data_IF_705132971914
#
_entry.id   IF_705132971914
#
_cell.length_a   1.000
_cell.length_b   1.000
_cell.length_c   1.000
_cell.angle_alpha   90.00
_cell.angle_beta   90.00
_cell.angle_gamma   90.00
#
_symmetry.space_group_name_H-M   'P 1'
#
loop_
_entity.id
_entity.type
_entity.pdbx_description
1 polymer ?
#
# COMPACT_ATOMS: atom_id res chain seq x y z
N UNK A 1 -36.39 12.05 -21.12
CA UNK A 1 -35.48 11.62 -20.65
C UNK A 1 -34.39 10.69 -20.69
N UNK A 2 -33.35 11.59 -20.61
CA UNK A 2 -31.91 10.74 -21.43
C UNK A 2 -31.28 9.88 -20.54
N UNK A 3 -31.76 8.41 -20.79
CA UNK A 3 -30.91 7.11 -20.45
C UNK A 3 -30.17 7.29 -18.99
N UNK A 4 -30.95 6.60 -17.90
CA UNK A 4 -29.82 6.69 -16.84
C UNK A 4 -28.86 5.67 -17.55
N UNK A 5 -27.32 6.04 -17.17
CA UNK A 5 -26.20 5.71 -17.50
C UNK A 5 -26.22 4.33 -16.71
N UNK A 6 -25.78 3.61 -17.31
CA UNK A 6 -25.39 2.03 -16.46
C UNK A 6 -23.74 1.64 -16.44
N UNK A 7 -23.70 1.60 -15.10
CA UNK A 7 -22.27 1.42 -14.77
C UNK A 7 -21.92 -0.05 -14.17
N UNK A 8 -21.02 -0.55 -14.71
CA UNK A 8 -20.69 -2.27 -14.79
C UNK A 8 -19.62 -2.30 -12.96
N UNK A 9 -20.06 -2.88 -12.75
CA UNK A 9 -19.15 -3.15 -10.95
C UNK A 9 -18.47 -4.64 -10.82
N UNK A 10 -17.37 -4.72 -10.90
CA UNK A 10 -16.51 -5.99 -11.09
C UNK A 10 -16.25 -5.94 -9.36
N UNK A 11 -16.17 -6.91 -8.40
CA UNK A 11 -15.81 -6.78 -7.31
C UNK A 11 -17.01 -6.14 -6.02
N UNK A 12 -17.88 -6.82 -5.63
CA UNK A 12 -18.36 -6.52 -4.43
C UNK A 12 -17.89 -6.20 -2.50
N UNK A 13 -16.83 -6.29 -2.51
CA UNK A 13 -16.33 -6.94 -1.11
C UNK A 13 -16.39 -5.94 -0.36
N UNK A 14 -15.50 -5.51 0.76
CA UNK A 14 -15.89 -4.58 1.96
C UNK A 14 -15.90 -3.13 1.35
N UNK A 15 -15.10 -3.38 0.41
CA UNK A 15 -14.91 -1.28 -0.30
C UNK A 15 -16.24 -1.78 -1.36
N UNK A 16 -16.07 -2.62 -2.58
CA UNK A 16 -17.33 -2.37 -3.44
C UNK A 16 -18.59 -2.44 -3.30
N UNK A 17 -18.82 -3.11 -2.57
CA UNK A 17 -20.27 -3.10 -1.77
C UNK A 17 -20.99 -1.84 -1.71
N UNK A 18 -20.38 -0.91 -0.57
CA UNK A 18 -20.79 0.14 -0.50
C UNK A 18 -20.51 0.98 -1.91
N UNK A 19 -19.64 1.13 -2.57
CA UNK A 19 -19.50 1.75 -3.48
C UNK A 19 -20.51 1.83 -4.86
N UNK A 20 -20.61 0.58 -4.66
CA UNK A 20 -21.88 0.32 -5.76
C UNK A 20 -23.21 0.49 -5.48
N UNK A 21 -23.44 0.63 -4.40
CA UNK A 21 -24.73 0.81 -3.56
C UNK A 21 -24.67 2.50 -3.43
N UNK A 22 -23.98 3.27 -3.38
CA UNK A 22 -23.93 4.25 -3.75
C UNK A 22 -24.04 5.00 -5.05
N UNK A 23 -23.55 4.70 -6.11
CA UNK A 23 -23.82 4.82 -7.80
C UNK A 23 -24.91 4.56 -8.06
N UNK A 24 -26.25 3.02 -7.29
CA UNK A 24 -27.61 3.36 -7.34
C UNK A 24 -28.20 4.35 -6.44
N UNK A 25 -27.93 4.79 -5.46
CA UNK A 25 -28.68 5.83 -5.05
C UNK A 25 -28.10 7.37 -5.69
N UNK A 26 -27.05 7.52 -6.19
CA UNK A 26 -26.73 8.60 -7.00
C UNK A 26 -27.81 8.68 -8.11
N UNK A 27 -28.16 7.54 -8.46
CA UNK A 27 -29.34 7.38 -9.57
C UNK A 27 -28.58 7.18 -10.94
N UNK A 28 -27.45 5.77 -10.63
CA UNK A 28 -27.37 5.13 -11.72
C UNK A 28 -28.07 4.08 -12.14
N UNK A 29 -27.43 3.52 -13.17
CA UNK A 29 -28.26 2.03 -13.16
C UNK A 29 -26.95 1.09 -12.82
N UNK A 30 -27.00 0.17 -12.18
CA UNK A 30 -25.75 -0.85 -11.53
C UNK A 30 -25.71 -2.32 -11.90
N UNK A 31 -24.76 -3.15 -12.76
CA UNK A 31 -24.96 -4.30 -13.01
C UNK A 31 -23.69 -4.88 -12.27
N UNK A 32 -23.64 -5.42 -11.24
CA UNK A 32 -22.66 -6.07 -10.25
C UNK A 32 -22.06 -7.42 -10.17
N UNK A 33 -21.21 -7.86 -10.49
CA UNK A 33 -20.60 -9.11 -10.23
C UNK A 33 -19.51 -9.23 -9.02
N UNK A 34 -19.45 -10.35 -8.42
CA UNK A 34 -18.44 -10.66 -7.60
C UNK A 34 -18.29 -12.01 -7.52
N UNK A 35 -16.99 -12.85 -7.53
CA UNK A 35 -16.47 -13.93 -7.30
C UNK A 35 -17.21 -15.06 -6.66
N UNK A 36 -17.89 -14.56 -5.25
CA UNK A 36 -18.41 -15.15 -4.16
C UNK A 36 -19.60 -14.70 -4.60
N UNK A 37 -20.69 -15.14 -5.58
CA UNK A 37 -21.91 -14.77 -6.02
C UNK A 37 -23.32 -14.16 -4.50
N UNK A 38 -22.69 -14.75 -3.38
CA UNK A 38 -23.75 -14.33 -2.00
C UNK A 38 -23.18 -12.38 -2.05
N UNK A 39 -22.02 -12.13 -2.29
CA UNK A 39 -21.95 -10.83 -2.36
C UNK A 39 -22.62 -9.80 -2.82
N UNK A 40 -22.65 -10.03 -4.12
CA UNK A 40 -23.53 -9.17 -5.62
C UNK A 40 -24.94 -9.41 -5.01
N UNK A 41 -25.54 -10.98 -5.07
CA UNK A 41 -26.68 -10.91 -4.75
C UNK A 41 -27.29 -10.14 -3.23
N UNK A 42 -26.60 -10.04 -2.39
CA UNK A 42 -26.87 -9.10 -1.06
C UNK A 42 -27.18 -7.62 -1.96
N UNK A 43 -26.42 -7.11 -2.51
CA UNK A 43 -27.11 -5.57 -3.63
C UNK A 43 -28.61 -5.40 -4.51
N UNK A 44 -28.79 -6.50 -4.48
CA UNK A 44 -30.13 -6.55 -5.14
C UNK A 44 -31.18 -5.64 -4.54
N UNK A 45 -31.33 -5.99 -3.55
CA UNK A 45 -32.56 -5.13 -2.59
C UNK A 45 -31.95 -3.38 -2.80
N UNK A 46 -30.93 -3.17 -3.04
CA UNK A 46 -30.48 -1.63 -3.09
C UNK A 46 -30.73 -1.54 -4.62
N UNK A 47 -31.38 -1.93 -5.42
CA UNK A 47 -31.39 -1.86 -6.94
C UNK A 47 -30.28 -2.00 -8.07
N UNK A 48 -29.41 -3.02 -7.46
CA UNK A 48 -28.42 -3.52 -8.40
C UNK A 48 -29.01 -4.56 -8.63
N UNK A 49 -28.75 -4.84 -10.12
CA UNK A 49 -28.80 -5.72 -11.12
C UNK A 49 -27.40 -6.77 -10.88
N UNK A 50 -27.55 -8.03 -10.31
CA UNK A 50 -26.44 -8.95 -10.81
C UNK A 50 -26.13 -9.55 -11.75
N UNK A 51 -25.05 -10.06 -12.56
CA UNK A 51 -24.52 -10.32 -13.67
C UNK A 51 -23.80 -12.06 -13.15
N UNK A 52 -23.72 -12.99 -14.16
CA UNK A 52 -22.91 -14.34 -13.88
C UNK A 52 -21.11 -14.39 -13.72
N UNK A 53 -20.94 -13.08 -14.71
CA UNK A 53 -19.73 -13.03 -14.95
C UNK A 53 -18.83 -12.01 -15.03
N UNK A 54 -17.70 -11.42 -15.34
CA UNK A 54 -17.07 -10.27 -15.93
C UNK A 54 -17.72 -9.52 -17.06
N UNK A 55 -17.19 -10.75 -18.12
CA UNK A 55 -17.81 -10.55 -19.42
C UNK A 55 -19.15 -10.21 -19.74
N UNK A 56 -20.15 -10.61 -18.59
CA UNK A 56 -21.56 -9.75 -18.62
C UNK A 56 -21.83 -8.88 -18.23
N UNK A 57 -20.89 -8.44 -17.20
CA UNK A 57 -21.03 -7.01 -16.82
C UNK A 57 -20.50 -5.88 -17.96
N UNK A 58 -19.28 -6.26 -18.90
CA UNK A 58 -18.90 -5.36 -19.90
C UNK A 58 -19.62 -5.24 -20.84
N UNK A 59 -20.66 -6.15 -21.49
CA UNK A 59 -21.61 -6.32 -22.13
C UNK A 59 -23.10 -5.22 -22.10
N UNK A 60 -23.39 -5.21 -20.52
CA UNK A 60 -24.12 -4.03 -19.93
C UNK A 60 -23.96 -2.77 -19.78
N UNK A 61 -22.46 -2.24 -19.74
CA UNK A 61 -22.20 -1.41 -19.24
C UNK A 61 -20.70 -0.54 -20.27
N UNK A 62 -20.93 0.85 -20.88
CA UNK A 62 -20.09 1.92 -21.06
C UNK A 62 -18.71 2.05 -20.41
N UNK A 63 -19.15 2.25 -18.87
CA UNK A 63 -18.45 2.30 -18.11
C UNK A 63 -18.34 1.16 -17.11
N UNK A 64 -17.00 0.32 -16.93
CA UNK A 64 -16.99 -0.75 -15.88
C UNK A 64 -15.50 -0.52 -14.73
N UNK A 65 -16.31 -0.49 -13.59
CA UNK A 65 -15.16 -0.61 -12.74
C UNK A 65 -14.62 -1.61 -11.84
N UNK A 66 -13.56 -1.35 -11.76
CA UNK A 66 -13.20 -3.06 -10.59
C UNK A 66 -12.69 -2.57 -9.29
N UNK A 67 -13.05 -3.35 -8.57
CA UNK A 67 -12.53 -3.14 -7.44
C UNK A 67 -12.14 -4.06 -6.32
N UNK A 68 -11.62 -5.08 -6.75
CA UNK A 68 -10.52 -6.27 -6.35
C UNK A 68 -9.42 -6.05 -5.22
N UNK A 69 -8.78 -7.63 -4.91
CA UNK A 69 -7.70 -7.22 -4.15
C UNK A 69 -6.00 -6.72 -4.09
N UNK A 70 -6.26 -7.65 -5.51
CA UNK A 70 -4.43 -7.40 -5.99
C UNK A 70 -4.31 -7.17 -8.03
N UNK A 71 -3.09 -7.06 -8.20
CA UNK A 71 -2.81 -7.09 -9.63
C UNK A 71 -3.18 -8.21 -10.56
N UNK A 72 -3.20 -9.81 -10.10
CA UNK A 72 -3.44 -10.96 -10.52
C UNK A 72 -5.32 -10.80 -10.67
N UNK A 73 -5.80 -10.35 -10.07
CA UNK A 73 -7.11 -10.50 -9.82
C UNK A 73 -7.89 -9.27 -10.82
N UNK A 74 -7.19 -8.22 -10.62
CA UNK A 74 -7.44 -7.03 -12.15
C UNK A 74 -7.60 -8.23 -13.02
N UNK A 75 -5.98 -8.56 -13.58
CA UNK A 75 -5.78 -9.26 -14.64
C UNK A 75 -6.92 -10.28 -15.31
N UNK A 76 -7.11 -11.10 -14.06
CA UNK A 76 -8.27 -11.79 -14.06
C UNK A 76 -9.78 -12.13 -14.90
N UNK A 77 -10.12 -10.78 -13.48
CA UNK A 77 -11.57 -9.95 -14.14
C UNK A 77 -11.25 -9.32 -15.87
N UNK A 78 -10.19 -8.77 -15.93
CA UNK A 78 -10.14 -8.37 -17.43
C UNK A 78 -10.07 -8.93 -18.59
N UNK A 79 -8.68 -9.52 -18.36
CA UNK A 79 -8.28 -10.44 -19.57
C UNK A 79 -8.91 -11.98 -19.17
N UNK A 80 -9.22 -12.34 -18.37
CA UNK A 80 -9.60 -13.84 -18.02
C UNK A 80 -10.76 -14.31 -19.31
N UNK A 81 -10.69 -15.95 -19.67
CA UNK A 81 -11.58 -15.95 -20.43
C UNK A 81 -13.21 -15.52 -20.33
N UNK A 82 -13.76 -15.61 -19.37
CA UNK A 82 -15.08 -14.53 -19.35
C UNK A 82 -14.74 -13.14 -19.05
N UNK A 83 -13.59 -12.35 -19.29
CA UNK A 83 -12.91 -11.07 -18.57
C UNK A 83 -13.73 -10.12 -19.30
N UNK A 84 -13.48 -8.69 -18.78
CA UNK A 84 -14.33 -7.76 -19.42
C UNK A 84 -13.62 -7.32 -20.99
N UNK A 85 -11.93 -7.14 -21.14
CA UNK A 85 -11.83 -7.18 -22.54
C UNK A 85 -12.17 -7.52 -23.72
N UNK A 86 -12.79 -8.74 -23.67
CA UNK A 86 -13.37 -9.28 -24.62
C UNK A 86 -14.38 -8.99 -24.61
N UNK A 87 -15.63 -8.55 -23.79
CA UNK A 87 -17.00 -8.04 -24.16
C UNK A 87 -17.53 -6.61 -23.84
N UNK A 88 -16.38 -5.39 -23.06
CA UNK A 88 -16.56 -4.19 -23.93
C UNK A 88 -16.83 -3.65 -24.85
N UNK A 89 -17.21 -2.47 -25.63
CA UNK A 89 -17.48 -2.47 -26.45
C UNK A 89 -16.49 -1.26 -26.26
N UNK A 90 -16.22 -0.42 -28.07
CA UNK A 90 -15.29 -0.04 -28.74
C UNK A 90 -15.86 1.59 -27.38
N UNK A 91 -15.03 2.50 -27.45
CA UNK A 91 -15.46 3.81 -27.04
C UNK A 91 -16.15 3.71 -25.34
N UNK A 92 -15.87 2.35 -24.72
CA UNK A 92 -15.71 1.94 -23.22
C UNK A 92 -15.23 2.57 -22.19
N UNK A 93 -15.05 2.31 -21.27
CA UNK A 93 -14.30 3.09 -20.28
C UNK A 93 -14.34 1.80 -19.26
N UNK A 94 -12.79 1.20 -19.01
CA UNK A 94 -12.66 0.64 -17.94
C UNK A 94 -12.23 1.56 -16.59
N UNK A 95 -12.36 1.56 -15.21
CA UNK A 95 -12.01 2.41 -14.18
C UNK A 95 -11.25 0.94 -13.24
N UNK A 96 -10.05 1.04 -13.08
CA UNK A 96 -9.54 0.05 -11.79
C UNK A 96 -9.78 0.86 -10.93
N UNK A 97 -10.64 1.18 -9.74
CA UNK A 97 -10.16 1.53 -8.58
C UNK A 97 -8.96 0.63 -7.48
N UNK A 98 -8.96 -0.40 -7.63
CA UNK A 98 -8.14 -1.03 -6.81
C UNK A 98 -6.98 -0.86 -6.87
N UNK A 99 -6.08 -1.18 -5.69
CA UNK A 99 -4.57 -1.06 -5.97
C UNK A 99 -3.57 -2.01 -5.90
N UNK A 100 -3.24 -1.53 -7.08
CA UNK A 100 -2.52 -2.52 -8.11
C UNK A 100 -0.87 -2.03 -8.74
N UNK A 101 -0.05 -2.94 -9.16
CA UNK A 101 1.21 -2.11 -9.14
C UNK A 101 1.32 -1.10 -10.44
N UNK A 102 1.56 0.04 -10.90
CA UNK A 102 1.82 1.33 -11.71
C UNK A 102 1.95 0.44 -12.92
N UNK A 103 3.15 -0.07 -13.26
CA UNK A 103 3.42 -1.03 -14.26
C UNK A 103 3.12 -1.72 -15.02
N UNK A 104 1.68 -2.84 -14.25
CA UNK A 104 1.07 -3.15 -15.12
C UNK A 104 -0.44 -2.57 -15.20
N UNK A 105 -0.52 -1.32 -14.57
CA UNK A 105 -1.59 -0.65 -14.79
C UNK A 105 -1.07 -0.14 -16.31
N UNK A 106 -0.28 0.72 -16.22
CA UNK A 106 0.34 1.01 -17.82
C UNK A 106 0.34 0.16 -18.96
N UNK A 107 1.01 -1.37 -18.73
CA UNK A 107 0.45 -2.54 -19.65
C UNK A 107 -0.87 -2.55 -20.05
N UNK A 108 -1.65 -2.90 -18.91
CA UNK A 108 -3.04 -2.92 -19.22
C UNK A 108 -4.05 -1.77 -20.24
N UNK A 109 -3.09 -0.79 -19.55
CA UNK A 109 -3.98 0.87 -20.50
C UNK A 109 -3.84 0.50 -21.87
N UNK A 110 -2.46 0.15 -21.93
CA UNK A 110 -1.84 0.04 -23.86
C UNK A 110 -2.75 -0.88 -24.08
N UNK A 111 -2.95 -2.40 -23.86
CA UNK A 111 -3.70 -3.41 -24.13
C UNK A 111 -5.01 -3.10 -24.43
N UNK A 112 -6.10 -2.38 -23.45
CA UNK A 112 -7.20 -2.09 -23.63
C UNK A 112 -7.51 -1.16 -24.45
N UNK A 113 -6.44 -0.25 -25.19
CA UNK A 113 -6.54 1.28 -26.10
C UNK A 113 -6.07 0.42 -27.39
N UNK A 114 -5.67 -0.77 -27.65
CA UNK A 114 -5.45 -1.76 -28.68
C UNK A 114 -7.14 -1.84 -29.32
N UNK A 115 -7.88 -2.48 -28.49
CA UNK A 115 -9.25 -2.67 -28.58
C UNK A 115 -10.34 -1.30 -28.48
N UNK A 116 -9.61 -0.17 -28.65
CA UNK A 116 -10.56 1.33 -28.34
C UNK A 116 -11.24 1.36 -27.13
N UNK A 117 -10.61 0.20 -25.71
CA UNK A 117 -11.09 0.86 -24.45
C UNK A 117 -10.51 1.73 -23.86
N UNK A 118 -10.72 2.68 -23.18
CA UNK A 118 -9.99 3.74 -22.43
C UNK A 118 -10.03 3.22 -20.87
N UNK A 119 -8.44 3.52 -20.38
CA UNK A 119 -8.73 3.07 -18.68
C UNK A 119 -8.25 3.92 -18.22
N UNK A 120 -8.91 4.35 -17.23
CA UNK A 120 -8.70 4.91 -15.65
C UNK A 120 -7.45 4.30 -14.64
N UNK A 121 -7.00 4.57 -13.83
CA UNK A 121 -6.58 3.89 -12.61
C UNK A 121 -6.74 4.62 -11.53
N UNK A 122 -8.14 4.53 -10.67
CA UNK A 122 -8.83 5.15 -9.93
C UNK A 122 -8.89 4.76 -8.06
N UNK A 123 -7.19 4.33 -7.88
CA UNK A 123 -7.59 3.87 -6.34
C UNK A 123 -8.10 5.00 -5.74
N UNK A 124 -8.70 4.14 -4.17
CA UNK A 124 -9.24 4.98 -3.36
C UNK A 124 -8.23 4.91 -1.74
N UNK A 125 -8.39 6.04 -1.02
CA UNK A 125 -8.44 5.74 0.39
C UNK A 125 -9.60 6.93 0.69
N UNK A 126 -9.81 6.27 2.05
CA UNK A 126 -10.94 6.55 3.44
C UNK A 126 -11.09 5.34 4.34
N UNK A 127 -10.66 4.01 3.57
CA UNK A 127 -11.34 2.64 3.98
C UNK A 127 -13.12 2.56 3.91
N UNK A 128 -13.70 1.90 4.28
CA UNK A 128 -14.93 1.44 4.58
C UNK A 128 -15.50 2.44 4.87
N UNK A 129 -15.42 3.28 5.99
CA UNK A 129 -16.56 3.95 5.93
C UNK A 129 -16.24 4.97 4.79
N UNK A 130 -15.07 5.37 4.62
CA UNK A 130 -15.37 6.49 3.80
C UNK A 130 -16.25 5.94 2.59
N UNK A 131 -16.02 4.88 1.76
CA UNK A 131 -16.97 3.99 0.68
C UNK A 131 -18.31 3.68 1.52
N UNK A 132 -18.78 3.61 2.18
CA UNK A 132 -20.39 4.13 2.83
C UNK A 132 -20.92 5.29 3.11
N UNK A 133 -19.78 6.10 3.16
CA UNK A 133 -20.01 7.74 3.39
C UNK A 133 -20.03 8.36 1.78
N UNK A 134 -19.44 7.89 0.86
CA UNK A 134 -19.44 8.56 -0.29
C UNK A 134 -18.51 9.56 -0.07
N UNK A 135 -17.37 9.61 0.33
CA UNK A 135 -16.48 10.46 0.91
C UNK A 135 -14.95 10.30 0.78
N UNK A 136 -14.99 9.09 -0.29
CA UNK A 136 -13.28 8.61 -0.91
C UNK A 136 -12.87 9.70 -1.29
N UNK A 137 -11.29 9.43 -0.65
CA UNK A 137 -10.21 10.34 -1.65
C UNK A 137 -9.64 9.31 -2.87
N UNK A 138 -10.39 9.79 -4.40
CA UNK A 138 -10.51 9.21 -5.38
C UNK A 138 -8.87 9.57 -6.27
N UNK A 139 -7.68 9.42 -6.36
CA UNK A 139 -6.84 9.40 -7.01
C UNK A 139 -6.63 8.26 -8.74
N UNK A 140 -6.66 9.35 -9.60
CA UNK A 140 -7.45 9.50 -10.79
C UNK A 140 -5.59 9.22 -11.75
N UNK A 141 -5.21 8.31 -12.87
CA UNK A 141 -4.90 8.40 -13.42
C UNK A 141 -5.63 8.08 -14.85
N UNK A 142 -4.82 8.86 -16.20
CA UNK A 142 -5.51 8.68 -17.49
C UNK A 142 -5.57 9.85 -18.06
N UNK A 143 -6.35 9.71 -19.22
CA UNK A 143 -6.53 10.73 -20.01
C UNK A 143 -7.62 11.93 -19.87
N UNK A 144 -7.16 13.09 -19.44
CA UNK A 144 -7.93 14.41 -18.81
C UNK A 144 -9.39 14.35 -19.94
N UNK A 145 -9.57 14.07 -20.54
CA UNK A 145 -11.09 14.56 -21.59
C UNK A 145 -11.64 12.52 -21.13
N UNK A 146 -10.86 11.64 -20.74
CA UNK A 146 -11.97 10.34 -19.90
C UNK A 146 -12.19 10.73 -18.92
N UNK A 147 -11.20 11.23 -17.87
CA UNK A 147 -11.68 11.47 -16.67
C UNK A 147 -12.37 12.58 -16.52
N UNK A 148 -13.18 13.65 -16.70
CA UNK A 148 -13.86 14.64 -17.13
C UNK A 148 -15.28 14.05 -17.33
N UNK A 149 -15.60 13.29 -18.52
CA UNK A 149 -16.36 12.03 -19.14
C UNK A 149 -17.01 10.85 -17.22
N UNK A 150 -16.05 10.91 -16.52
CA UNK A 150 -16.20 9.79 -15.73
C UNK A 150 -16.16 10.57 -13.92
N UNK A 151 -16.32 12.20 -14.31
CA UNK A 151 -16.49 12.78 -12.87
C UNK A 151 -17.69 12.42 -12.73
N UNK A 152 -18.63 12.71 -12.95
CA UNK A 152 -20.10 12.19 -11.93
C UNK A 152 -20.31 10.81 -11.48
N UNK A 153 -19.74 9.88 -11.84
CA UNK A 153 -19.31 8.14 -11.36
C UNK A 153 -18.04 8.58 -10.15
N UNK A 154 -16.93 9.22 -10.40
CA UNK A 154 -16.47 9.64 -8.73
C UNK A 154 -16.81 10.34 -7.87
N UNK A 155 -18.08 11.45 -8.10
CA UNK A 155 -18.51 12.31 -7.29
C UNK A 155 -19.99 11.58 -6.58
N UNK A 156 -20.49 10.06 -7.14
CA UNK A 156 -20.93 9.61 -6.70
C UNK A 156 -20.52 8.80 -5.64
N UNK A 157 -19.44 8.08 -5.28
CA UNK A 157 -18.22 7.53 -4.20
C UNK A 157 -17.24 8.75 -3.27
N UNK A 158 -17.40 9.68 -3.54
CA UNK A 158 -16.02 10.46 -3.09
C UNK A 158 -16.34 11.86 -3.65
N UNK A 159 -15.04 12.89 -2.28
CA UNK A 159 -15.35 14.11 -2.17
C UNK A 159 -13.93 14.91 -2.68
N UNK A 160 -12.79 13.99 -2.48
CA UNK A 160 -11.98 14.45 -3.14
C UNK A 160 -11.57 13.57 -4.53
N UNK A 161 -11.61 14.11 -5.42
CA UNK A 161 -10.95 13.83 -6.70
C UNK A 161 -10.30 14.53 -7.60
N UNK A 162 -9.27 13.80 -7.92
CA UNK A 162 -7.70 14.24 -8.66
C UNK A 162 -7.35 13.96 -10.18
N UNK A 163 -6.98 14.44 -10.75
CA UNK A 163 -5.85 14.03 -12.06
C UNK A 163 -4.56 14.25 -11.62
N UNK A 164 -4.22 13.12 -11.62
CA UNK A 164 -3.10 12.81 -10.97
C UNK A 164 -1.58 12.97 -12.60
N UNK A 165 -2.55 12.27 -13.37
CA UNK A 165 -1.72 12.64 -14.69
C UNK A 165 -2.22 11.44 -15.00
N UNK A 166 -0.92 10.94 -16.53
CA UNK A 166 -1.73 9.69 -16.98
C UNK A 166 -1.24 8.25 -16.80
N UNK A 167 -1.55 7.54 -17.34
CA UNK A 167 -1.74 6.23 -16.31
C UNK A 167 -0.77 5.71 -16.00
N UNK A 168 -1.24 4.95 -14.43
CA UNK A 168 -0.45 4.43 -13.40
C UNK A 168 -0.06 5.62 -12.50
N UNK A 169 -0.60 7.00 -12.65
CA UNK A 169 -0.15 8.09 -11.37
C UNK A 169 -0.89 7.83 -10.59
N UNK A 170 -2.38 7.45 -10.84
CA UNK A 170 -3.33 7.47 -9.68
C UNK A 170 -2.70 6.22 -8.67
N UNK A 171 -2.28 4.78 -9.24
CA UNK A 171 -1.51 3.85 -8.79
C UNK A 171 -0.29 4.49 -7.64
N UNK A 172 0.31 5.43 -8.93
CA UNK A 172 1.87 5.96 -8.06
C UNK A 172 1.65 6.43 -6.77
N UNK A 173 0.50 7.41 -7.00
CA UNK A 173 0.02 8.34 -5.65
C UNK A 173 -0.48 7.64 -4.52
N UNK A 174 -1.26 6.76 -4.95
CA UNK A 174 -1.87 5.30 -4.11
C UNK A 174 -0.77 4.93 -3.12
N UNK A 175 0.63 4.50 -4.03
CA UNK A 175 1.41 3.55 -3.27
C UNK A 175 2.18 4.44 -2.39
N UNK A 176 2.06 5.66 -2.61
CA UNK A 176 2.49 6.97 -1.79
C UNK A 176 1.91 7.22 -0.42
N UNK A 177 0.29 7.06 -0.57
CA UNK A 177 -0.54 7.64 0.55
C UNK A 177 -0.11 5.82 1.31
N UNK A 178 0.14 4.78 1.32
CA UNK A 178 0.04 3.89 1.21
C UNK A 178 1.70 3.46 2.47
N UNK A 179 2.55 4.47 1.84
CA UNK A 179 4.12 4.53 2.69
C UNK A 179 3.94 5.29 3.58
N UNK A 180 2.75 6.58 4.05
CA UNK A 180 2.34 7.09 4.54
C UNK A 180 1.55 6.58 5.62
N UNK A 181 0.82 5.74 5.44
CA UNK A 181 -0.24 5.28 6.41
C UNK A 181 0.31 4.13 6.94
N UNK A 182 1.67 3.44 6.14
CA UNK A 182 2.01 2.26 7.16
C UNK A 182 3.23 2.64 7.93
N UNK A 183 3.85 3.77 7.73
CA UNK A 183 4.95 4.28 8.41
C UNK A 183 4.22 4.79 10.03
N UNK A 184 3.07 5.68 9.46
CA UNK A 184 2.72 6.54 10.55
C UNK A 184 2.51 5.75 11.50
N UNK A 185 1.22 4.61 11.38
CA UNK A 185 0.61 3.67 11.69
C UNK A 185 1.74 2.87 12.92
N UNK A 186 2.61 2.29 12.14
CA UNK A 186 3.77 1.65 13.07
C UNK A 186 4.19 2.52 14.22
N UNK A 187 4.88 3.87 14.05
CA UNK A 187 4.97 4.88 14.70
C UNK A 187 3.88 5.34 16.10
N UNK A 188 2.87 5.54 15.73
CA UNK A 188 1.57 5.28 16.45
C UNK A 188 1.49 4.54 17.27
N UNK A 189 1.66 3.14 17.16
CA UNK A 189 1.59 1.97 17.64
C UNK A 189 3.23 1.61 19.02
N UNK A 190 4.13 2.26 18.07
CA UNK A 190 5.27 2.38 18.97
C UNK A 190 4.83 3.12 19.90
N UNK A 191 4.72 4.40 20.12
CA UNK A 191 4.44 5.60 21.14
C UNK A 191 3.46 4.93 21.95
N UNK A 192 2.11 4.30 21.85
CA UNK A 192 1.25 3.87 22.39
C UNK A 192 2.21 2.46 23.61
N UNK A 193 3.16 1.78 22.40
CA UNK A 193 3.58 0.59 23.73
C UNK A 193 4.40 1.16 24.53
N UNK A 194 5.32 2.18 24.04
CA UNK A 194 5.87 2.83 25.25
C UNK A 194 5.40 3.49 25.77
N UNK A 195 4.54 4.39 26.35
CA UNK A 195 3.47 4.76 27.06
C UNK A 195 2.53 4.25 27.62
N UNK A 196 2.40 2.97 27.47
CA UNK A 196 1.93 1.83 28.14
C UNK A 196 2.79 1.23 29.27
N UNK A 197 3.97 1.27 28.28
CA UNK A 197 5.64 0.55 29.45
C UNK A 197 5.92 1.52 30.50
N UNK A 198 5.54 2.76 30.13
CA UNK A 198 5.51 4.27 31.17
C UNK A 198 4.40 4.29 32.01
N UNK A 199 3.36 3.25 31.76
CA UNK A 199 2.21 3.79 32.83
C UNK A 199 1.75 4.69 32.58
N UNK A 200 1.10 5.42 31.10
CA UNK A 200 0.55 6.47 31.12
C UNK A 200 -0.76 6.00 30.99
N UNK A 201 -1.90 7.24 30.94
CA UNK A 201 -3.52 6.52 30.45
C UNK A 201 -3.07 7.03 29.02
N UNK A 202 -3.26 5.85 28.23
CA UNK A 202 -3.24 5.72 26.62
C UNK A 202 -4.23 6.77 26.09
N UNK A 203 -5.32 6.59 26.53
CA UNK A 203 -6.20 7.61 25.86
C UNK A 203 -6.27 9.37 26.29
N UNK A 204 -5.81 9.47 27.32
CA UNK A 204 -5.11 11.09 27.50
C UNK A 204 -4.24 10.88 26.86
N UNK A 205 -3.32 10.43 26.20
CA UNK A 205 -1.73 10.53 25.35
C UNK A 205 -2.14 10.82 24.64
N UNK A 206 -3.31 9.92 23.68
CA UNK A 206 -3.82 9.87 22.49
C UNK A 206 -4.44 11.68 22.52
N UNK A 207 -5.17 11.90 23.08
CA UNK A 207 -6.24 13.04 23.17
C UNK A 207 -4.91 14.45 23.34
N UNK A 208 -4.12 14.32 24.16
CA UNK A 208 -3.03 15.51 24.37
C UNK A 208 -1.88 15.73 23.31
N UNK A 209 -1.59 14.93 22.22
CA UNK A 209 -0.34 14.75 21.38
C UNK A 209 -1.38 14.86 19.92
N UNK A 210 -2.60 14.79 19.82
CA UNK A 210 -3.45 14.89 18.34
C UNK A 210 -4.07 16.28 18.44
N UNK A 211 -3.45 16.85 19.04
CA UNK A 211 -3.53 18.55 18.63
C UNK A 211 -2.54 19.26 17.93
N UNK A 212 -1.27 18.51 18.58
CA UNK A 212 -0.02 19.39 18.28
C UNK A 212 0.83 19.06 17.09
N UNK A 213 1.99 19.10 17.07
CA UNK A 213 2.53 18.84 15.39
C UNK A 213 2.65 17.15 15.42
N UNK A 214 2.85 16.47 15.99
CA UNK A 214 2.34 14.82 15.92
C UNK A 214 1.35 14.74 15.68
N UNK A 215 -0.06 15.63 15.26
CA UNK A 215 -1.18 15.30 15.15
C UNK A 215 -1.31 14.35 13.43
N UNK A 216 -1.76 13.52 13.13
CA UNK A 216 -2.54 12.69 11.96
C UNK A 216 -3.48 11.99 12.19
N UNK A 217 -4.41 12.01 11.09
CA UNK A 217 -5.14 10.42 10.84
C UNK A 217 -4.70 9.85 11.54
N UNK A 218 -3.77 8.70 11.62
CA UNK A 218 -3.45 7.18 12.03
C UNK A 218 -3.55 7.58 13.54
N UNK A 219 -2.93 9.19 14.45
CA UNK A 219 -3.12 9.05 15.94
C UNK A 219 -4.80 8.81 16.22
N UNK A 220 -5.43 9.94 15.63
CA UNK A 220 -6.62 10.58 15.75
C UNK A 220 -7.66 9.05 15.72
N UNK A 221 -7.13 8.39 14.85
CA UNK A 221 -8.71 7.40 14.78
C UNK A 221 -8.34 6.03 15.25
N UNK A 222 -6.87 5.47 14.38
CA UNK A 222 -6.43 3.97 14.95
C UNK A 222 -5.72 4.12 16.64
N UNK A 223 -5.42 5.10 16.64
CA UNK A 223 -5.16 5.23 18.41
C UNK A 223 -5.58 5.09 19.36
N UNK A 224 -7.29 5.66 19.65
CA UNK A 224 -7.89 5.20 20.55
C UNK A 224 -8.12 4.18 20.48
N UNK A 225 -8.72 3.54 19.48
CA UNK A 225 -8.88 2.14 18.76
C UNK A 225 -7.84 1.03 19.49
N UNK A 226 -6.32 0.84 19.40
CA UNK A 226 -5.64 0.25 19.84
C UNK A 226 -5.56 0.49 21.69
N UNK A 227 -5.78 1.37 22.17
CA UNK A 227 -5.97 1.47 23.22
C UNK A 227 -7.23 0.79 24.01
N UNK A 228 -8.19 1.42 23.11
CA UNK A 228 -9.44 -0.05 23.62
C UNK A 228 -9.56 -1.37 22.92
N UNK A 229 -8.54 -1.66 22.39
CA UNK A 229 -8.39 -3.26 21.88
C UNK A 229 -9.27 -3.07 20.80
N UNK A 230 -9.76 -2.36 20.07
CA UNK A 230 -10.57 -2.80 18.93
C UNK A 230 -10.09 -3.05 17.15
N UNK A 231 -9.93 -3.98 16.73
CA UNK A 231 -8.98 -4.28 15.92
C UNK A 231 -10.01 -4.41 14.55
N UNK A 232 -11.49 -4.17 14.87
CA UNK A 232 -12.36 -4.64 13.65
C UNK A 232 -11.35 -3.85 12.21
N UNK A 233 -11.65 -4.50 11.03
CA UNK A 233 -10.73 -4.08 9.93
C UNK A 233 -11.69 -2.93 9.47
N UNK A 234 -11.09 -1.66 8.97
CA UNK A 234 -11.19 -0.73 8.35
C UNK A 234 -10.51 -0.86 6.91
N UNK A 235 -9.55 -1.15 7.43
CA UNK A 235 -8.11 -2.14 6.12
C UNK A 235 -7.53 -2.78 6.92
N UNK A 236 -7.16 -4.30 6.14
CA UNK A 236 -6.76 -5.26 7.08
C UNK A 236 -5.26 -5.44 6.70
N UNK A 237 -4.44 -6.23 7.61
CA UNK A 237 -3.44 -6.29 7.75
C UNK A 237 -2.68 -6.65 6.56
N UNK A 238 -3.14 -7.93 5.80
CA UNK A 238 -2.79 -8.42 4.53
C UNK A 238 -2.94 -7.57 3.87
N UNK A 239 -4.00 -6.88 3.54
CA UNK A 239 -4.09 -6.09 2.41
C UNK A 239 -3.20 -4.71 2.63
N UNK A 240 -2.84 -4.38 3.69
CA UNK A 240 -1.43 -3.58 3.99
C UNK A 240 0.23 -4.30 3.29
N UNK A 241 0.58 -5.62 3.83
CA UNK A 241 1.46 -6.04 3.29
C UNK A 241 1.21 -6.07 1.70
N UNK A 242 0.33 -6.52 0.60
CA UNK A 242 0.17 -6.40 0.10
C UNK A 242 0.71 -4.77 -0.87
N UNK A 243 0.10 -3.89 -0.82
CA UNK A 243 0.90 -2.77 -0.59
C UNK A 243 1.97 -2.14 -0.81
N UNK A 244 2.73 -2.82 0.57
CA UNK A 244 4.02 -2.62 0.86
C UNK A 244 5.18 -3.63 0.02
N UNK A 245 4.49 -4.67 -0.48
CA UNK A 245 5.07 -5.36 -1.67
C UNK A 245 4.88 -4.34 -2.92
N UNK A 246 4.05 -3.65 -3.17
CA UNK A 246 3.77 -3.38 -4.92
C UNK A 246 4.75 -2.07 -4.55
N UNK A 247 4.68 -1.36 -3.24
CA UNK A 247 5.47 -0.15 -2.61
C UNK A 247 7.02 -0.51 -3.13
N UNK A 248 7.52 -1.64 -2.45
CA UNK A 248 9.17 -2.36 -2.71
C UNK A 248 9.28 -2.87 -3.76
N UNK A 249 8.33 -3.23 -4.97
CA UNK A 249 8.78 -3.36 -6.03
C UNK A 249 9.11 -2.41 -6.89
N UNK A 250 8.01 -1.26 -7.26
CA UNK A 250 8.16 -0.40 -7.65
C UNK A 250 9.68 0.42 -7.45
N UNK A 251 9.79 0.39 -5.99
CA UNK A 251 11.10 1.57 -5.43
C UNK A 251 12.18 0.46 -6.14
N UNK A 252 12.18 -0.92 -6.09
CA UNK A 252 13.34 -1.41 -6.74
C UNK A 252 13.77 -0.96 -7.86
N UNK A 253 12.72 -1.66 -9.10
CA UNK A 253 12.65 -0.95 -10.56
C UNK A 253 13.69 0.42 -10.38
N UNK A 254 12.85 1.97 -9.57
CA UNK A 254 13.60 2.99 -9.98
C UNK A 254 14.79 2.88 -8.66
N UNK A 255 15.48 2.48 -7.93
CA UNK A 255 16.49 2.43 -7.12
C UNK A 255 16.26 3.24 -6.24
N UNK A 256 15.00 3.26 -5.64
CA UNK A 256 14.40 3.98 -4.30
C UNK A 256 14.72 3.75 -2.91
N UNK A 257 15.54 4.51 -1.98
CA UNK A 257 15.60 3.64 -0.93
C UNK A 257 14.44 4.22 0.14
N UNK A 258 13.96 3.20 0.89
CA UNK A 258 12.17 3.28 1.26
C UNK A 258 12.82 2.75 2.99
N UNK A 259 13.28 3.71 3.87
CA UNK A 259 13.73 3.01 5.14
C UNK A 259 13.04 2.91 6.11
N UNK A 260 11.52 3.55 6.29
CA UNK A 260 10.83 3.57 7.36
C UNK A 260 9.62 2.39 6.81
N UNK A 261 9.31 2.62 5.39
CA UNK A 261 8.57 1.24 5.29
C UNK A 261 9.45 0.18 5.51
N UNK A 262 10.85 -0.23 4.96
CA UNK A 262 11.47 -1.41 5.50
C UNK A 262 11.61 -1.52 6.86
N UNK A 263 11.46 -0.39 7.89
CA UNK A 263 11.30 -1.07 9.28
C UNK A 263 10.05 -0.81 9.47
N UNK A 264 8.77 -0.69 9.10
CA UNK A 264 7.56 -0.78 9.41
C UNK A 264 7.30 -2.29 9.28
N UNK A 265 7.32 -2.99 7.75
CA UNK A 265 6.93 -3.82 6.87
C UNK A 265 7.02 -5.06 8.23
N UNK A 266 8.36 -5.56 8.76
CA UNK A 266 8.56 -6.50 9.14
C UNK A 266 7.31 -6.35 10.73
N UNK A 267 6.93 -5.50 11.38
CA UNK A 267 6.22 -5.40 12.33
C UNK A 267 4.43 -6.22 11.78
N UNK A 268 4.17 -5.76 10.41
CA UNK A 268 3.11 -6.10 9.83
C UNK A 268 3.38 -7.98 9.14
N UNK A 269 4.23 -8.48 8.97
CA UNK A 269 4.61 -9.38 8.77
C UNK A 269 4.40 -10.31 9.81
N UNK A 270 5.37 -9.74 11.27
CA UNK A 270 4.79 -10.29 12.29
C UNK A 270 3.39 -10.38 12.72
N UNK A 271 2.64 -9.78 12.89
CA UNK A 271 1.57 -9.57 12.56
C UNK A 271 0.45 -10.71 12.11
N UNK A 272 0.72 -10.44 10.97
CA UNK A 272 0.28 -11.91 9.92
C UNK A 272 0.82 -13.29 10.47
N UNK A 273 2.04 -13.32 10.92
CA UNK A 273 2.43 -14.76 11.33
C UNK A 273 1.89 -15.06 12.81
N UNK A 274 1.41 -13.70 13.44
CA UNK A 274 0.46 -14.13 14.36
C UNK A 274 -1.13 -14.25 14.13
N UNK A 275 -1.39 -14.74 13.08
CA UNK A 275 -2.66 -15.01 12.14
C UNK A 275 -3.58 -13.46 12.37
N UNK A 276 -3.43 -12.39 12.17
CA UNK A 276 -3.45 -11.31 11.99
C UNK A 276 -3.94 -10.42 11.28
N UNK A 277 -4.46 -11.58 10.01
CA UNK A 277 -3.97 -10.73 8.59
C UNK A 277 -5.26 -10.06 8.25
N UNK A 278 -6.60 -10.56 8.74
CA UNK A 278 -8.11 -9.92 8.77
C UNK A 278 -7.97 -9.20 9.48
N UNK A 279 -7.27 -9.32 10.64
CA UNK A 279 -7.66 -7.70 11.71
C UNK A 279 -7.42 -6.52 10.39
N UNK A 280 -7.87 -5.05 11.89
CA UNK A 280 -7.65 -4.06 10.98
C UNK A 280 -5.93 -3.59 11.17
N UNK A 281 -5.60 -2.85 10.48
CA UNK A 281 -4.09 -2.63 9.80
C UNK A 281 -3.76 -2.46 11.62
N UNK A 282 -4.36 -1.52 12.87
CA UNK A 282 -4.27 -1.24 14.24
C UNK A 282 -3.31 -2.35 15.11
N UNK A 283 -3.95 -3.63 14.08
CA UNK A 283 -3.20 -4.46 15.22
C UNK A 283 -1.63 -4.56 14.76
N UNK A 284 -1.13 -3.98 14.05
CA UNK A 284 0.37 -4.01 14.06
C UNK A 284 0.74 -3.74 15.56
N UNK A 285 -0.19 -3.28 16.75
CA UNK A 285 0.17 -3.01 17.85
C UNK A 285 0.70 -4.33 18.46
N UNK A 286 0.16 -5.13 18.48
CA UNK A 286 -0.10 -6.30 19.36
C UNK A 286 1.07 -6.90 18.49
N UNK A 287 1.77 -7.05 17.41
CA UNK A 287 2.94 -7.57 17.45
C UNK A 287 4.09 -6.65 18.22
N UNK A 288 3.97 -5.39 17.99
CA UNK A 288 5.31 -4.48 19.00
C UNK A 288 4.87 -4.51 20.51
N UNK A 289 3.66 -4.97 20.71
CA UNK A 289 3.53 -5.37 21.90
C UNK A 289 4.24 -6.73 22.45
N UNK A 290 4.26 -7.73 21.87
CA UNK A 290 4.71 -9.22 22.04
C UNK A 290 6.35 -8.83 21.82
N UNK A 291 6.92 -8.17 21.26
CA UNK A 291 8.54 -7.44 21.16
C UNK A 291 8.76 -6.81 22.64
N UNK A 292 8.21 -6.29 22.94
CA UNK A 292 8.48 -5.33 24.17
C UNK A 292 8.21 -5.83 25.84
N UNK A 293 7.33 -6.96 25.68
CA UNK A 293 6.54 -7.83 27.06
C UNK A 293 5.91 -6.67 27.47
N UNK A 294 4.93 -5.77 26.64
CA UNK A 294 4.21 -4.75 27.30
C UNK A 294 2.37 -5.20 26.71
N UNK A 295 1.56 -4.64 27.48
CA UNK A 295 0.07 -4.77 26.82
C UNK A 295 -0.63 -3.09 27.08
N UNK A 296 -0.85 -2.68 25.72
CA UNK A 296 -1.61 -1.51 26.18
C UNK A 296 -2.67 -1.91 26.55
N UNK A 297 -4.00 -1.31 27.18
CA UNK A 297 -5.10 -1.57 27.87
C UNK A 297 -5.24 -1.88 29.19
N UNK A 298 -4.17 -2.47 29.68
CA UNK A 298 -3.56 -2.96 30.99
C UNK A 298 -3.05 -2.16 31.70
N UNK A 299 -3.44 -1.73 32.81
CA UNK A 299 -2.51 -1.15 33.84
C UNK A 299 -1.50 -1.92 34.43
N UNK A 300 -0.25 -1.66 33.64
CA UNK A 300 0.73 -2.65 34.19
C UNK A 300 0.98 -3.11 35.31
N UNK A 301 0.31 -4.61 36.18
CA UNK A 301 0.97 -4.91 37.34
C UNK A 301 2.51 -5.28 36.83
N UNK A 302 3.42 -4.65 36.92
CA UNK A 302 4.96 -4.84 36.87
C UNK A 302 4.98 -6.29 38.41
N UNK A 303 4.66 -7.87 37.58
CA UNK A 303 5.30 -8.80 38.05
C UNK A 303 6.64 -8.64 37.99
N UNK A 304 7.50 -7.92 38.74
CA UNK A 304 9.11 -7.85 39.10
C UNK A 304 9.67 -8.98 39.07
N UNK A 305 9.84 -10.04 37.97
CA UNK A 305 10.60 -11.07 38.54
C UNK A 305 12.44 -10.41 37.38
N UNK A 306 13.44 -10.48 37.84
CA UNK A 306 14.77 -9.86 38.11
C UNK A 306 14.54 -11.15 36.84
N UNK A 307 15.55 -10.46 35.73
CA UNK A 307 16.48 -11.07 34.62
C UNK A 307 17.32 -11.77 35.63
N UNK A 308 17.80 -12.80 36.08
CA UNK A 308 18.59 -13.45 36.34
C UNK A 308 19.78 -13.59 35.32
N UNK A 309 20.78 -12.69 35.07
CA UNK A 309 22.04 -12.69 34.50
C UNK A 309 22.62 -14.38 35.15
N UNK A 310 22.28 -15.33 34.34
CA UNK A 310 23.20 -16.39 34.72
C UNK A 310 24.99 -16.70 34.50
N UNK A 311 24.86 -16.74 35.57
CA UNK A 311 26.45 -16.71 35.99
C UNK A 311 26.98 -17.70 35.14
N UNK A 312 28.59 -17.22 34.52
CA UNK A 312 29.14 -17.80 33.46
C UNK A 312 29.40 -19.20 34.65
N UNK A 313 29.56 -20.33 33.73
CA UNK A 313 29.99 -21.86 34.15
C UNK A 313 31.20 -21.79 34.53
N UNK A 314 31.66 -22.08 35.87
CA UNK A 314 32.64 -22.75 35.76
C UNK A 314 33.64 -23.61 34.86
N UNK A 315 34.81 -22.94 34.19
CA UNK A 315 35.23 -24.24 33.59
C UNK A 315 36.67 -24.81 34.18
N UNK A 316 36.49 -26.15 34.24
CA UNK A 316 36.83 -27.24 35.21
C UNK A 316 38.49 -26.74 34.40
N UNK A 317 39.38 -26.55 35.56
CA UNK A 317 41.04 -26.65 35.23
C UNK A 317 41.53 -28.31 35.99
N UNK A 318 41.69 -28.70 34.98
CA UNK A 318 42.91 -29.65 35.26
C UNK A 318 43.36 -30.52 34.15
N UNK A 319 44.83 -30.39 33.89
CA UNK A 319 45.50 -31.66 32.88
C UNK A 319 46.49 -30.88 32.43
N UNK A 320 47.58 -31.12 33.04
CA UNK A 320 49.12 -31.00 32.68
C UNK A 320 49.77 -32.05 31.68
N UNK A 321 50.30 -30.69 30.89
CA UNK A 321 51.29 -31.35 29.69
C UNK A 321 52.53 -30.85 29.95
N UNK A 322 53.70 -32.05 30.91
CA UNK A 322 54.56 -31.54 30.96
C UNK A 322 55.69 -32.00 29.55
N UNK A 323 56.51 -31.17 29.35
CA UNK A 323 58.24 -31.22 28.53
C UNK A 323 58.00 -32.05 27.82
N UNK A 324 58.79 -31.45 26.35
CA UNK A 324 59.96 -32.04 25.49
C UNK A 324 59.69 -30.65 24.63
N UNK A 325 61.02 -29.70 24.94
CA UNK A 325 62.18 -30.17 24.29
C UNK A 325 62.95 -29.87 22.60
N UNK A 326 63.67 -28.97 22.89
CA UNK A 326 64.45 -27.98 22.18
C UNK A 326 64.42 -28.26 20.54
N UNK A 327 64.37 -27.52 19.61
CA UNK A 327 64.97 -27.22 18.19
C UNK A 327 64.47 -26.23 17.29
N UNK A 328 65.64 -25.34 17.14
CA UNK A 328 66.25 -24.91 15.40
C UNK A 328 65.53 -23.55 14.58
N UNK A 329 65.79 -22.52 15.12
CA UNK A 329 65.81 -21.78 13.71
C UNK A 329 65.13 -21.35 12.48
N UNK A 330 65.18 -20.28 11.96
CA UNK A 330 65.19 -19.86 10.85
C UNK A 330 63.64 -20.10 10.23
N UNK A 331 63.00 -19.41 9.44
CA UNK A 331 63.38 -17.63 8.38
C UNK A 331 61.89 -16.72 7.90
N UNK A 332 63.17 -15.70 7.85
CA UNK A 332 62.28 -14.29 7.44
C UNK A 332 60.84 -14.76 6.54
N UNK A 333 59.78 -13.65 6.13
CA UNK A 333 58.76 -13.76 5.18
C UNK A 333 57.54 -12.75 5.62
N UNK A 334 58.09 -11.06 5.10
CA UNK A 334 57.43 -9.51 4.87
C UNK A 334 56.53 -10.11 3.83
N UNK A 335 55.60 -9.27 3.68
CA UNK A 335 55.03 -8.43 2.69
C UNK A 335 53.71 -8.31 2.94
N UNK A 336 53.68 -6.93 3.61
CA UNK A 336 52.40 -6.10 3.26
C UNK A 336 52.29 -5.08 2.02
N UNK A 337 51.47 -4.88 1.26
CA UNK A 337 51.35 -4.72 -0.34
C UNK A 337 49.89 -3.39 -0.33
N UNK A 338 49.90 -2.11 -0.24
CA UNK A 338 49.10 -1.47 -0.56
C UNK A 338 48.78 -1.09 -1.91
N UNK A 339 46.90 -0.78 -1.84
CA UNK A 339 46.05 -0.46 -3.05
C UNK A 339 47.20 0.66 -3.61
N UNK A 340 46.42 1.02 -4.97
CA UNK A 340 47.13 1.82 -6.19
C UNK A 340 45.50 2.69 -6.29
N UNK A 341 45.96 4.66 -6.42
CA UNK A 341 45.01 5.59 -6.99
C UNK A 341 45.20 5.57 -8.54
N UNK A 342 44.38 5.99 -8.94
CA UNK A 342 44.51 6.60 -10.14
C UNK A 342 44.18 8.22 -10.58
N UNK A 343 45.33 8.51 -10.88
CA UNK A 343 45.67 9.78 -12.08
C UNK A 343 45.77 9.82 -13.23
N UNK A 344 45.57 10.47 -13.99
CA UNK A 344 46.09 10.72 -15.12
C UNK A 344 45.07 10.50 -16.57
N UNK A 345 44.75 11.81 -16.84
CA UNK A 345 44.25 11.93 -18.38
C UNK A 345 45.35 13.17 -19.13
N UNK A 346 45.59 12.48 -20.93
CA UNK A 346 46.41 12.68 -21.51
C UNK A 346 45.54 13.17 -22.49
N UNK A 347 45.91 14.84 -22.78
CA UNK A 347 45.80 15.96 -24.07
C UNK A 347 45.62 15.56 -25.07
N UNK A 348 44.89 15.76 -26.18
CA UNK A 348 45.01 16.20 -27.45
C UNK A 348 43.47 16.65 -27.92
N UNK A 349 43.38 18.32 -28.40
CA UNK A 349 44.21 19.03 -29.21
C UNK A 349 43.33 19.58 -30.25
N UNK A 350 43.04 21.05 -30.15
CA UNK A 350 42.80 22.18 -31.07
C UNK A 350 41.50 22.38 -32.15
N UNK A 351 40.78 23.01 -32.33
CA UNK A 351 40.47 24.12 -33.41
C UNK A 351 39.08 24.21 -33.84
N UNK A 352 38.12 24.66 -34.77
CA UNK A 352 38.62 26.33 -34.69
C UNK A 352 36.88 26.90 -34.93
N UNK A 353 36.57 28.28 -34.15
CA UNK A 353 36.06 29.25 -34.39
C UNK A 353 34.76 29.07 -35.10
N UNK A 354 33.85 30.42 -34.24
CA UNK A 354 32.55 30.39 -34.73
C UNK A 354 31.43 31.68 -33.86
N UNK A 355 31.93 32.45 -34.05
CA UNK A 355 31.12 33.57 -32.95
C UNK A 355 29.91 33.92 -34.90
N UNK A 356 29.09 34.38 -34.25
CA UNK A 356 28.08 35.39 -34.54
C UNK A 356 27.28 35.50 -33.73
N UNK A 357 27.20 37.09 -33.02
CA UNK A 357 25.75 37.71 -32.50
C UNK A 357 25.01 38.45 -33.05
N UNK A 358 23.71 38.44 -33.09
CA UNK A 358 22.76 39.55 -32.97
C UNK A 358 21.53 39.62 -32.28
N UNK A 359 21.15 40.11 -31.37
CA UNK A 359 20.13 41.50 -31.04
C UNK A 359 19.20 41.35 -31.94
N UNK A 360 17.70 42.05 -31.96
CA UNK A 360 17.00 42.48 -30.45
C UNK A 360 15.53 42.84 -30.76
N UNK A 361 15.20 42.97 -29.71
CA UNK A 361 14.10 43.88 -29.71
C UNK A 361 12.66 43.75 -30.63
N UNK A 362 11.24 43.48 -30.32
CA UNK A 362 10.58 44.29 -29.58
C UNK A 362 9.39 43.37 -28.96
#
# INVERSE_FOLDING_TARGET
MSGQETIGFVGTGIMGAPMARNLAQAGFGVVAYNRTAAKAEALREHGVAVAASPAKVGQAASIVITMVPDTPDVLAAVEGEDGLAGAMAEGSVLIDMSTIAPGETRALAGRLAERGIAMLDAPVSGGSWGAEQATLTIMVGGEPETFERCLPVFEAMGTSITLMGPSGMGQTTKLVNQILVAGTCASVAEALVFAAAQGADLLKTVEAVSGGAAGSWQLANLGPRMAQRDFAPGFMVKLQQKDLRLILEAAQERSVPLAVTSVARPYLTAAEAMGLGEEGTQAIVKAMERLADVRCGRTARRSARPIALARPAHFPSNGSISSLGSGSKNESGSCARPLPSPTGRGSLGCSSRGRISATGRS
#
